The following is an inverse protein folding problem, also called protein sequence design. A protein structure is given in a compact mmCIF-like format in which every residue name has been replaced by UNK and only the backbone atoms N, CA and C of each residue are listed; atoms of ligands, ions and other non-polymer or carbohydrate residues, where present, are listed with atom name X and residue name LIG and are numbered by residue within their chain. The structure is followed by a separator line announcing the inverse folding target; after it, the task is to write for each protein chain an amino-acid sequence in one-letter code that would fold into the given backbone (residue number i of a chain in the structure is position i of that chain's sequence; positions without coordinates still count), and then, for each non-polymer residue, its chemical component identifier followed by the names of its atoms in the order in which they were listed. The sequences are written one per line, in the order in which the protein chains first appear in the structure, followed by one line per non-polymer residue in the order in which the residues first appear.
data_IF_104717944278
#
_entry.id   IF_104717944278
#
_cell.length_a   1.000
_cell.length_b   1.000
_cell.length_c   1.000
_cell.angle_alpha   90.00
_cell.angle_beta   90.00
_cell.angle_gamma   90.00
#
_symmetry.space_group_name_H-M   'P 1'
#
loop_
_entity.id
_entity.type
_entity.pdbx_description
1 polymer ?
#
# COMPACT_ATOMS: atom_id res chain seq x y z
N UNK A 1 -52.06 -25.78 6.08
CA UNK A 1 -50.14 -25.81 5.07
C UNK A 1 -49.90 -26.05 6.51
N UNK A 2 -50.30 -27.38 7.28
CA UNK A 2 -49.67 -28.50 7.05
C UNK A 2 -47.99 -28.30 6.55
N UNK A 3 -46.90 -28.71 7.27
CA UNK A 3 -46.07 -29.66 7.84
C UNK A 3 -44.86 -30.17 7.52
N UNK A 4 -43.45 -30.85 8.79
CA UNK A 4 -42.97 -31.39 8.47
C UNK A 4 -41.51 -31.11 8.72
N UNK A 5 -40.93 -31.40 9.94
CA UNK A 5 -39.72 -31.91 10.25
C UNK A 5 -38.47 -31.55 10.03
N UNK A 6 -38.10 -31.10 10.81
CA UNK A 6 -36.13 -31.11 11.20
C UNK A 6 -36.63 -32.59 11.94
N UNK A 7 -35.56 -33.30 11.25
CA UNK A 7 -35.51 -34.84 11.95
C UNK A 7 -34.65 -35.46 10.66
N UNK A 8 -33.65 -35.32 10.91
CA UNK A 8 -32.90 -36.12 11.03
C UNK A 8 -31.68 -36.38 12.02
N UNK A 9 -31.84 -37.45 13.09
CA UNK A 9 -30.83 -37.74 14.19
C UNK A 9 -29.51 -38.74 13.58
N UNK A 10 -28.65 -38.79 13.21
CA UNK A 10 -27.07 -39.21 13.32
C UNK A 10 -26.65 -39.15 14.45
N UNK A 11 -26.67 -39.39 14.87
CA UNK A 11 -25.50 -40.16 16.31
C UNK A 11 -24.47 -40.82 15.56
N UNK A 12 -23.01 -40.28 15.25
CA UNK A 12 -22.24 -41.02 15.33
C UNK A 12 -20.34 -40.54 15.80
N UNK A 13 -20.29 -40.52 16.96
CA UNK A 13 -18.58 -40.58 17.59
C UNK A 13 -17.66 -39.49 16.14
N UNK A 14 -17.76 -38.26 16.93
CA UNK A 14 -17.08 -37.17 16.78
C UNK A 14 -16.74 -36.26 18.24
N UNK A 15 -15.62 -36.81 18.86
CA UNK A 15 -14.92 -36.84 20.29
C UNK A 15 -15.57 -34.94 20.61
N UNK A 16 -15.66 -34.89 21.38
CA UNK A 16 -16.07 -33.79 22.37
C UNK A 16 -14.68 -32.99 21.94
N UNK A 17 -14.38 -31.98 21.35
CA UNK A 17 -13.64 -30.92 21.10
C UNK A 17 -13.77 -30.01 21.59
N UNK A 18 -14.35 -30.03 22.86
CA UNK A 18 -14.63 -28.90 24.03
C UNK A 18 -13.52 -27.96 24.18
N UNK A 19 -13.49 -26.84 23.17
CA UNK A 19 -13.59 -25.57 23.77
C UNK A 19 -11.83 -25.10 24.58
N UNK A 20 -11.16 -26.26 23.93
CA UNK A 20 -9.63 -25.49 24.35
C UNK A 20 -8.81 -25.28 23.07
N UNK A 21 -8.92 -24.30 22.51
CA UNK A 21 -7.80 -23.61 21.60
C UNK A 21 -8.59 -22.54 20.64
N UNK A 22 -9.41 -22.06 20.27
CA UNK A 22 -10.33 -20.93 19.94
C UNK A 22 -9.90 -19.65 20.75
N UNK A 23 -9.46 -19.13 21.60
CA UNK A 23 -9.33 -18.19 22.54
C UNK A 23 -8.07 -17.34 21.79
N UNK A 24 -7.13 -17.80 21.03
CA UNK A 24 -6.34 -17.07 20.68
C UNK A 24 -6.19 -17.24 18.83
N UNK A 25 -6.96 -15.57 18.52
CA UNK A 25 -6.87 -15.49 17.05
C UNK A 25 -5.50 -15.69 16.91
N UNK A 26 -5.27 -16.20 15.76
CA UNK A 26 -4.13 -16.13 14.99
C UNK A 26 -3.49 -14.61 14.64
N UNK A 27 -2.31 -14.66 15.64
CA UNK A 27 -1.91 -12.77 15.46
C UNK A 27 -1.39 -12.60 14.12
N UNK A 28 -2.46 -12.71 12.86
CA UNK A 28 -1.98 -12.41 11.56
C UNK A 28 -1.72 -10.79 11.58
N UNK A 29 -0.36 -10.59 11.60
CA UNK A 29 -0.21 -8.85 10.43
C UNK A 29 -0.99 -8.40 9.76
N UNK A 30 -1.10 -7.54 9.51
CA UNK A 30 -1.18 -6.90 7.73
C UNK A 30 -2.96 -7.11 7.46
N UNK A 31 -4.49 -7.54 8.60
CA UNK A 31 -5.28 -8.22 8.55
C UNK A 31 -6.22 -7.82 9.33
N UNK A 32 -7.38 -7.73 8.81
CA UNK A 32 -8.79 -6.92 9.44
C UNK A 32 -9.24 -8.88 9.69
N UNK A 33 -10.05 -8.38 10.70
CA UNK A 33 -10.85 -9.84 10.98
C UNK A 33 -11.90 -9.36 11.52
N UNK A 34 -12.99 -9.84 10.43
CA UNK A 34 -14.86 -9.46 10.86
C UNK A 34 -15.39 -11.41 11.33
N UNK A 35 -16.63 -10.65 11.84
CA UNK A 35 -17.63 -11.90 11.93
C UNK A 35 -18.79 -12.11 11.11
N UNK A 36 -18.84 -13.61 10.50
CA UNK A 36 -20.13 -13.67 9.61
C UNK A 36 -21.06 -14.19 10.63
N UNK A 37 -22.14 -14.21 9.11
CA UNK A 37 -23.46 -14.46 10.29
C UNK A 37 -23.61 -15.90 11.24
N UNK A 38 -22.49 -17.06 10.24
CA UNK A 38 -22.33 -18.38 10.84
C UNK A 38 -21.63 -18.29 12.53
N UNK A 39 -20.73 -16.77 12.57
CA UNK A 39 -20.03 -17.13 14.07
C UNK A 39 -19.01 -17.28 13.26
N UNK A 40 -18.19 -17.87 12.03
CA UNK A 40 -16.96 -17.60 11.64
C UNK A 40 -15.95 -16.26 12.01
N UNK A 41 -14.61 -16.35 12.19
CA UNK A 41 -14.02 -15.62 11.66
C UNK A 41 -13.30 -15.53 10.78
N UNK A 42 -13.26 -14.41 9.41
CA UNK A 42 -13.04 -13.91 8.56
C UNK A 42 -11.89 -12.68 8.38
N UNK A 43 -10.79 -13.91 7.75
CA UNK A 43 -9.12 -12.95 7.94
C UNK A 43 -9.25 -12.50 6.57
N UNK A 44 -8.86 -11.01 6.54
CA UNK A 44 -8.66 -10.35 5.11
C UNK A 44 -7.82 -9.56 5.45
N UNK A 45 -6.76 -9.84 4.25
CA UNK A 45 -5.19 -9.01 4.13
C UNK A 45 -5.86 -7.45 3.74
N UNK A 46 -4.86 -6.70 4.30
CA UNK A 46 -4.57 -5.12 3.72
C UNK A 46 -4.51 -5.20 2.15
N UNK A 47 -5.08 -3.59 1.72
CA UNK A 47 -4.66 -3.86 0.02
C UNK A 47 -3.46 -3.82 0.16
N UNK A 48 -3.30 -4.70 -1.13
CA UNK A 48 -1.67 -4.59 -1.07
C UNK A 48 -1.17 -5.78 -1.11
N UNK A 49 -2.05 -6.80 0.14
CA UNK A 49 -1.04 -7.66 0.57
C UNK A 49 -1.99 -9.21 0.17
N UNK A 50 -1.40 -10.08 0.62
CA UNK A 50 -1.65 -11.57 0.15
C UNK A 50 -1.64 -12.34 0.86
N UNK A 51 -2.97 -13.55 1.36
CA UNK A 51 -2.67 -14.45 2.61
C UNK A 51 -1.65 -15.21 1.67
N UNK A 52 -0.27 -15.86 2.38
CA UNK A 52 -0.09 -17.26 1.87
C UNK A 52 0.13 -17.68 3.75
N UNK A 53 0.03 -18.97 3.55
CA UNK A 53 0.22 -20.11 4.24
C UNK A 53 1.29 -20.97 3.55
N UNK A 54 2.67 -21.10 4.06
CA UNK A 54 3.27 -22.26 3.60
C UNK A 54 3.27 -23.20 4.72
N UNK A 55 4.50 -24.28 4.33
CA UNK A 55 4.55 -25.40 4.86
C UNK A 55 5.76 -25.49 5.44
N UNK A 56 6.22 -26.23 7.02
CA UNK A 56 7.33 -26.17 7.38
C UNK A 56 7.47 -27.80 7.06
N UNK A 57 8.70 -28.38 7.19
CA UNK A 57 8.82 -29.67 7.50
C UNK A 57 9.38 -29.61 9.08
N UNK A 58 9.10 -30.41 9.92
CA UNK A 58 9.24 -30.40 11.35
C UNK A 58 8.88 -32.26 11.48
N UNK A 59 10.20 -32.13 12.12
CA UNK A 59 10.26 -33.81 12.76
C UNK A 59 9.86 -34.84 11.40
N UNK A 60 10.24 -34.77 10.63
CA UNK A 60 10.18 -35.35 9.16
C UNK A 60 8.40 -35.37 9.14
N UNK A 61 7.68 -34.28 9.13
CA UNK A 61 6.06 -34.13 9.07
C UNK A 61 5.88 -32.91 8.53
N UNK A 62 5.26 -32.75 7.77
CA UNK A 62 4.63 -31.16 7.19
C UNK A 62 3.68 -30.61 8.19
N UNK A 63 3.96 -29.30 8.52
CA UNK A 63 3.21 -28.50 9.24
C UNK A 63 2.60 -27.31 8.67
N UNK A 64 1.52 -27.05 8.54
CA UNK A 64 0.85 -25.58 7.84
C UNK A 64 1.63 -24.54 9.32
N UNK A 65 2.20 -23.72 8.30
CA UNK A 65 2.34 -22.23 9.73
C UNK A 65 1.41 -21.82 9.16
N UNK A 66 1.43 -20.84 10.86
CA UNK A 66 -0.06 -19.78 10.71
C UNK A 66 -0.15 -18.86 9.31
N UNK A 67 -1.07 -18.47 8.87
CA UNK A 67 -1.09 -17.98 7.43
C UNK A 67 -0.49 -16.46 7.46
N UNK A 68 0.10 -16.23 6.73
CA UNK A 68 0.90 -14.44 7.02
C UNK A 68 0.39 -13.77 5.69
N UNK A 69 0.14 -12.31 5.91
CA UNK A 69 -0.24 -11.41 4.99
C UNK A 69 1.08 -10.92 4.23
N UNK A 70 1.55 -11.69 3.22
CA UNK A 70 3.07 -10.98 2.08
C UNK A 70 2.63 -10.18 1.57
N UNK A 71 3.10 -9.26 1.52
CA UNK A 71 2.85 -7.64 0.71
C UNK A 71 3.09 -9.09 -1.34
N UNK A 72 2.24 -8.35 -1.65
CA UNK A 72 2.23 -8.86 -3.16
C UNK A 72 3.67 -7.99 -3.84
N UNK A 73 4.00 -9.37 -4.44
CA UNK A 73 5.37 -8.50 -5.38
C UNK A 73 5.04 -7.41 -6.52
N UNK A 74 5.47 -6.72 -6.71
CA UNK A 74 4.41 -5.60 -7.78
C UNK A 74 5.70 -5.58 -8.37
N UNK A 75 5.69 -5.30 -9.79
CA UNK A 75 6.20 -5.23 -10.85
C UNK A 75 6.29 -3.83 -11.69
N UNK A 76 7.45 -3.14 -11.99
CA UNK A 76 6.97 -1.86 -12.17
C UNK A 76 7.28 -2.09 -13.70
N UNK A 77 6.53 -1.31 -14.57
CA UNK A 77 6.24 -0.96 -16.10
C UNK A 77 6.95 0.13 -16.09
N UNK A 78 8.29 0.46 -16.93
CA UNK A 78 8.19 1.55 -16.95
C UNK A 78 8.48 2.46 -18.64
N UNK A 79 8.26 3.32 -18.58
CA UNK A 79 7.90 4.14 -19.78
C UNK A 79 9.11 5.49 -20.59
N UNK A 80 9.22 5.44 -21.39
CA UNK A 80 10.44 6.17 -21.93
C UNK A 80 9.74 7.36 -22.68
N UNK A 81 8.89 7.60 -23.11
CA UNK A 81 7.90 8.08 -23.80
C UNK A 81 7.09 9.94 -23.02
N UNK A 82 7.15 10.03 -21.47
CA UNK A 82 7.08 11.20 -20.93
C UNK A 82 7.48 11.10 -19.52
N UNK A 83 8.59 12.59 -19.20
CA UNK A 83 8.73 13.24 -18.26
C UNK A 83 7.82 13.48 -17.12
N UNK A 84 7.69 13.04 -15.89
CA UNK A 84 7.16 14.09 -15.20
C UNK A 84 7.62 14.94 -13.90
N UNK A 85 7.15 15.77 -13.99
CA UNK A 85 7.47 17.09 -13.12
C UNK A 85 6.01 18.14 -12.33
N UNK A 86 6.39 17.42 -10.81
CA UNK A 86 5.02 18.44 -9.89
C UNK A 86 5.01 19.38 -10.06
N UNK A 87 3.90 20.20 -9.33
CA UNK A 87 3.84 21.61 -9.55
C UNK A 87 3.27 21.96 -7.66
N UNK A 88 4.21 22.94 -7.15
CA UNK A 88 3.49 23.06 -6.05
C UNK A 88 2.37 24.07 -6.30
N UNK A 89 1.14 23.99 -5.33
CA UNK A 89 0.37 24.82 -5.71
C UNK A 89 0.19 26.30 -4.84
N UNK A 90 1.40 26.19 -3.76
CA UNK A 90 1.41 26.75 -3.05
C UNK A 90 3.32 26.72 -2.50
N UNK A 91 4.21 27.85 -2.19
CA UNK A 91 5.28 27.99 -1.64
C UNK A 91 5.20 28.86 -0.51
N UNK A 92 6.44 28.36 0.43
CA UNK A 92 6.49 29.37 1.49
C UNK A 92 7.86 29.33 2.04
N UNK A 93 8.43 30.06 2.94
CA UNK A 93 9.79 30.41 3.33
C UNK A 93 9.19 29.74 4.73
N UNK A 94 9.97 28.63 4.98
CA UNK A 94 9.90 27.83 6.97
C UNK A 94 11.76 27.46 7.05
N UNK A 95 11.79 27.53 8.47
CA UNK A 95 13.35 26.92 9.29
C UNK A 95 13.39 25.48 8.38
N UNK A 96 12.27 24.70 8.91
CA UNK A 96 12.81 23.40 9.01
C UNK A 96 11.28 22.30 8.13
N UNK A 97 11.74 21.57 8.45
CA UNK A 97 10.58 20.37 7.35
C UNK A 97 9.62 20.09 8.27
N UNK A 98 10.09 19.81 9.53
CA UNK A 98 8.93 19.75 10.36
C UNK A 98 7.33 20.97 10.28
N UNK A 99 7.90 22.36 10.22
CA UNK A 99 6.92 23.27 9.79
C UNK A 99 6.46 23.19 8.19
N UNK A 100 7.17 22.87 7.39
CA UNK A 100 7.08 22.74 6.41
C UNK A 100 5.69 21.63 6.33
N UNK A 101 5.51 20.17 7.03
CA UNK A 101 4.54 19.21 7.07
C UNK A 101 3.52 19.81 8.01
N UNK A 102 3.73 20.34 8.95
CA UNK A 102 2.53 21.09 9.66
C UNK A 102 1.35 22.42 8.77
N UNK A 103 2.25 22.93 8.14
CA UNK A 103 1.59 23.76 6.98
C UNK A 103 0.60 23.01 5.83
N UNK A 104 1.33 22.05 5.93
CA UNK A 104 0.61 21.10 4.67
C UNK A 104 -0.73 20.55 5.26
N UNK A 105 -0.26 19.99 6.98
CA UNK A 105 -1.80 19.65 7.49
C UNK A 105 -2.80 20.52 7.76
N UNK A 106 -2.29 21.65 7.78
CA UNK A 106 -3.53 22.76 7.59
C UNK A 106 -3.99 23.30 6.61
N UNK A 107 -3.34 22.98 5.51
CA UNK A 107 -4.13 23.33 4.02
C UNK A 107 -4.96 21.93 3.71
N UNK A 108 -6.04 22.01 3.48
CA UNK A 108 -7.09 21.14 2.93
C UNK A 108 -6.92 20.99 1.52
N UNK A 109 -6.32 21.22 0.89
CA UNK A 109 -5.73 20.99 -0.67
C UNK A 109 -4.11 20.36 -0.64
N UNK A 110 -3.78 20.19 0.69
CA UNK A 110 -2.42 19.61 0.41
C UNK A 110 -2.12 18.05 0.67
N UNK A 111 -1.54 17.39 0.12
CA UNK A 111 -1.49 15.60 0.21
C UNK A 111 0.31 15.65 0.48
N UNK A 112 0.55 16.10 0.36
CA UNK A 112 2.17 16.30 0.94
C UNK A 112 2.88 17.69 0.82
N UNK A 113 3.63 17.59 1.59
CA UNK A 113 5.04 18.75 1.31
C UNK A 113 6.60 18.78 0.76
N UNK A 114 7.22 19.22 0.25
CA UNK A 114 8.52 18.77 0.31
C UNK A 114 9.23 20.25 0.42
N UNK A 115 10.49 19.86 1.19
CA UNK A 115 11.26 21.39 1.14
C UNK A 115 12.57 21.07 -0.18
N UNK A 116 12.86 22.22 -0.21
CA UNK A 116 13.50 22.52 -1.39
C UNK A 116 15.27 23.66 -0.95
N UNK A 117 16.25 23.16 -1.42
CA UNK A 117 17.35 24.20 -0.49
C UNK A 117 17.25 24.70 0.67
N UNK A 118 17.17 23.86 1.38
CA UNK A 118 16.76 24.25 3.21
C UNK A 118 15.79 25.42 3.44
N UNK A 119 15.01 25.91 2.82
CA UNK A 119 14.43 26.85 3.08
C UNK A 119 13.03 27.02 2.21
N UNK A 120 12.83 26.68 1.29
CA UNK A 120 11.90 26.60 0.40
C UNK A 120 10.83 25.50 0.76
N UNK A 121 9.63 25.74 1.16
CA UNK A 121 8.60 24.66 1.17
C UNK A 121 7.44 24.76 0.19
N UNK A 122 7.61 23.37 -0.31
CA UNK A 122 6.24 22.90 -1.51
C UNK A 122 5.15 22.76 -0.87
N UNK A 123 4.17 23.10 -1.42
CA UNK A 123 2.88 22.15 -0.43
C UNK A 123 2.32 21.45 -2.35
N UNK A 124 2.04 20.37 -2.16
CA UNK A 124 1.20 19.65 -3.36
C UNK A 124 0.18 18.90 -3.15
N UNK A 125 -0.74 18.95 -4.52
CA UNK A 125 -1.87 18.45 -4.19
C UNK A 125 -1.99 17.15 -4.43
N UNK A 126 -3.43 16.15 -4.52
CA UNK A 126 -3.14 15.43 -5.25
C UNK A 126 -3.31 15.18 -6.44
N UNK A 127 -2.53 14.36 -7.75
CA UNK A 127 -2.63 12.78 -7.11
C UNK A 127 -1.37 13.05 -6.47
N UNK A 128 -0.40 13.99 -6.45
CA UNK A 128 1.31 13.76 -5.96
C UNK A 128 0.92 13.28 -4.19
N UNK A 129 1.64 12.22 -3.55
CA UNK A 129 1.05 11.87 -2.43
C UNK A 129 2.87 11.59 -1.82
N UNK A 130 3.92 11.81 -2.60
CA UNK A 130 5.15 12.05 -1.83
C UNK A 130 6.19 12.65 -3.12
N UNK A 131 7.08 13.73 -2.41
CA UNK A 131 8.21 14.30 -3.23
C UNK A 131 9.15 14.42 -2.61
N UNK A 132 10.59 13.92 -2.93
CA UNK A 132 12.03 14.26 -2.43
C UNK A 132 12.74 14.41 -3.01
N UNK A 133 13.68 15.47 -3.26
CA UNK A 133 14.89 16.10 -3.64
C UNK A 133 16.06 15.75 -3.55
N UNK A 134 16.24 14.48 -2.69
CA UNK A 134 17.24 13.75 -2.36
C UNK A 134 17.28 12.04 -2.45
N UNK A 135 16.63 11.99 -3.67
CA UNK A 135 16.66 10.39 -4.23
C UNK A 135 17.33 9.75 -5.54
N UNK A 136 17.68 8.73 -5.40
CA UNK A 136 17.56 8.03 -6.93
C UNK A 136 16.37 6.95 -7.03
N UNK A 137 16.49 6.32 -8.42
CA UNK A 137 15.44 5.23 -8.81
C UNK A 137 15.20 4.24 -7.58
N UNK A 138 16.00 3.41 -7.00
CA UNK A 138 15.76 2.61 -6.25
C UNK A 138 15.52 2.70 -4.96
N UNK A 139 15.53 4.27 -4.19
CA UNK A 139 14.91 5.00 -3.24
C UNK A 139 13.31 5.07 -3.42
N UNK A 140 13.24 5.63 -4.63
CA UNK A 140 12.03 6.32 -4.92
C UNK A 140 11.05 5.29 -4.94
N UNK A 141 11.88 3.70 -5.41
CA UNK A 141 10.84 2.51 -5.55
C UNK A 141 10.24 1.98 -4.29
N UNK A 142 11.48 1.49 -3.36
CA UNK A 142 11.20 1.44 -1.77
C UNK A 142 10.35 2.27 -1.00
N UNK A 143 10.43 3.93 -1.32
CA UNK A 143 9.25 4.74 -0.91
C UNK A 143 7.95 4.68 -1.48
N UNK A 144 7.56 4.04 -3.04
CA UNK A 144 6.95 3.66 -3.51
C UNK A 144 6.12 2.30 -3.28
N UNK A 145 7.28 1.36 -2.49
CA UNK A 145 6.69 0.26 -2.22
C UNK A 145 5.87 0.62 -0.69
N UNK A 146 6.89 1.02 0.07
CA UNK A 146 5.69 1.34 1.28
C UNK A 146 4.60 2.06 1.42
N UNK A 147 4.20 2.58 0.92
CA UNK A 147 3.30 2.99 0.54
C UNK A 147 2.02 2.49 -0.29
N UNK A 148 1.23 2.21 0.36
CA UNK A 148 -0.23 0.97 -0.80
C UNK A 148 -0.77 1.96 -1.61
N UNK A 149 -1.07 3.31 -1.54
CA UNK A 149 -1.49 4.20 -2.60
C UNK A 149 -0.47 3.93 -3.72
N UNK A 150 0.39 3.80 -3.69
CA UNK A 150 1.10 4.36 -4.76
C UNK A 150 1.39 3.58 -5.89
N UNK A 151 1.03 4.20 -7.24
CA UNK A 151 0.56 3.61 -8.35
C UNK A 151 1.86 4.46 -9.81
N UNK A 152 2.40 5.49 -9.48
CA UNK A 152 2.93 5.70 -10.56
C UNK A 152 4.44 6.40 -9.61
N UNK A 153 5.67 6.45 -10.35
CA UNK A 153 6.81 6.89 -9.94
C UNK A 153 7.21 7.72 -10.95
N UNK A 154 7.72 8.78 -10.77
CA UNK A 154 8.50 9.76 -11.64
C UNK A 154 9.94 10.10 -10.67
N UNK A 155 11.39 10.32 -11.78
CA UNK A 155 12.52 9.97 -11.53
C UNK A 155 12.88 11.38 -12.42
N UNK A 156 14.28 12.28 -11.85
CA UNK A 156 15.01 13.01 -13.02
C UNK A 156 16.00 13.21 -12.22
N UNK A 157 16.88 12.52 -13.34
CA UNK A 157 18.60 12.52 -13.28
C UNK A 157 18.87 12.14 -11.40
N UNK A 158 18.58 11.13 -10.50
CA UNK A 158 18.89 10.78 -9.47
C UNK A 158 18.27 11.77 -8.51
N UNK A 159 18.04 13.23 -8.45
CA UNK A 159 17.73 14.10 -7.95
C UNK A 159 16.84 14.13 -6.99
N UNK A 160 15.71 13.52 -7.99
CA UNK A 160 14.55 14.05 -7.58
C UNK A 160 13.74 12.69 -7.34
N UNK A 161 12.25 12.57 -6.72
CA UNK A 161 11.42 11.32 -6.72
C UNK A 161 10.19 12.26 -6.22
N UNK A 162 8.96 11.68 -7.02
CA UNK A 162 7.35 11.97 -7.07
C UNK A 162 6.52 10.68 -7.18
N UNK A 163 6.26 10.33 -6.37
CA UNK A 163 4.81 9.56 -6.24
C UNK A 163 3.71 9.34 -6.34
N UNK A 164 2.73 9.50 -6.79
CA UNK A 164 1.88 9.76 -7.22
C UNK A 164 0.48 8.38 -7.10
N UNK A 165 -0.74 8.61 -6.57
CA UNK A 165 -1.51 7.51 -6.14
C UNK A 165 -2.76 6.97 -7.52
N UNK A 166 -2.07 7.79 -8.68
CA UNK A 166 -2.53 7.30 -9.79
C UNK A 166 -1.65 6.80 -10.98
N UNK A 167 -2.21 6.29 -11.94
CA UNK A 167 -1.75 5.82 -13.12
C UNK A 167 -1.08 6.67 -13.88
N UNK A 168 -0.35 6.61 -14.57
CA UNK A 168 0.04 7.81 -15.87
C UNK A 168 -0.80 8.69 -16.81
N UNK A 169 -1.80 7.93 -17.26
CA UNK A 169 -3.06 8.31 -17.96
C UNK A 169 -3.86 9.32 -17.45
N UNK A 170 -3.85 8.81 -15.77
CA UNK A 170 -4.75 9.95 -14.89
C UNK A 170 -3.99 11.23 -14.61
N UNK A 171 -2.75 11.23 -14.84
CA UNK A 171 -2.25 12.16 -14.04
C UNK A 171 -2.48 13.68 -15.04
N UNK A 172 -2.46 14.92 -14.67
CA UNK A 172 -2.69 16.04 -15.59
C UNK A 172 -1.70 16.46 -16.67
N UNK A 173 -2.21 16.62 -17.61
CA UNK A 173 -1.44 17.04 -18.48
C UNK A 173 0.02 18.06 -18.41
N UNK A 174 -0.65 19.13 -17.29
CA UNK A 174 0.50 20.30 -17.01
C UNK A 174 1.64 19.89 -16.14
N UNK A 175 1.72 18.14 -15.62
CA UNK A 175 2.64 17.67 -14.74
C UNK A 175 3.54 16.70 -15.72
N UNK A 176 2.97 17.03 -17.01
CA UNK A 176 4.05 15.67 -18.42
C UNK A 176 4.57 16.65 -19.49
N UNK A 177 6.01 16.06 -19.17
CA UNK A 177 7.28 16.91 -19.62
C UNK A 177 7.46 16.06 -21.13
N UNK A 178 8.08 16.74 -21.89
CA UNK A 178 8.75 16.03 -23.20
C UNK A 178 9.51 14.93 -22.46
N UNK A 179 10.15 13.98 -22.84
CA UNK A 179 11.32 12.87 -22.49
C UNK A 179 12.19 13.35 -22.97
N UNK A 180 12.99 13.56 -21.45
CA UNK A 180 14.33 13.13 -21.67
C UNK A 180 14.97 11.81 -20.61
N UNK A 181 16.61 11.85 -21.63
CA UNK A 181 16.79 10.42 -21.03
C UNK A 181 17.00 10.12 -19.42
N UNK A 182 17.15 11.53 -18.95
CA UNK A 182 17.22 11.91 -17.66
C UNK A 182 16.31 11.33 -16.81
N UNK A 183 15.00 11.44 -16.95
CA UNK A 183 13.60 10.89 -16.63
C UNK A 183 13.12 9.60 -16.40
N UNK A 184 12.78 9.30 -15.55
CA UNK A 184 12.35 7.73 -15.39
C UNK A 184 11.01 7.49 -14.88
N UNK A 185 9.82 7.14 -15.49
CA UNK A 185 8.47 7.28 -15.15
C UNK A 185 8.47 5.24 -15.19
N UNK A 186 7.47 4.97 -13.92
CA UNK A 186 6.86 3.46 -13.94
C UNK A 186 5.64 3.64 -13.35
N UNK A 187 5.16 2.68 -13.63
CA UNK A 187 3.65 2.71 -13.13
C UNK A 187 3.59 0.95 -12.42
N UNK A 188 3.33 1.67 -10.88
CA UNK A 188 3.72 -0.03 -9.87
C UNK A 188 2.10 -0.53 -10.28
N UNK A 189 2.47 -1.84 -10.28
CA UNK A 189 1.64 -3.56 -11.21
C UNK A 189 1.80 -4.56 -9.90
N UNK A 190 0.46 -4.10 -9.61
CA UNK A 190 0.65 -5.28 -8.19
C UNK A 190 -0.66 -6.49 -8.47
N UNK A 191 -0.67 -7.43 -8.44
CA UNK A 191 -1.37 -8.65 -9.47
C UNK A 191 -1.94 -9.87 -8.21
#
# INVERSE_FOLDING_TARGET
MNNLLCSAVLISVILILTDAGCLTYPNITDANFDKDCNGNVVITCYEGFKMVQELECVEEEWKYQNPICKRTECRYKFTNVTGLRPYSHKGSLVSDSAECDENCAKDTRCSTSAMTGGTLCGSYETPIIFVSFDGNEDRCIEKCNEMSECKTIGTEMDFFCVLFNVTLDKIPVIMKQTYSSDHIVAEKICE
#
